data_IF_386510438819
#
_entry.id   IF_386510438819
#
_cell.length_a   1.000
_cell.length_b   1.000
_cell.length_c   1.000
_cell.angle_alpha   90.00
_cell.angle_beta   90.00
_cell.angle_gamma   90.00
#
_symmetry.space_group_name_H-M   'P 1'
#
loop_
_entity.id
_entity.type
_entity.pdbx_description
1 polymer ?
#
# COMPACT_ATOMS: atom_id res chain seq x y z
N UNK A 1 -25.20 21.26 -4.07
CA UNK A 1 -23.76 21.12 -2.89
C UNK A 1 -23.31 19.77 -3.28
N UNK A 2 -22.73 19.04 -3.13
CA UNK A 2 -21.97 18.09 -2.52
C UNK A 2 -20.80 17.40 -3.80
N UNK A 3 -19.69 18.32 -3.88
CA UNK A 3 -18.71 17.94 -5.09
C UNK A 3 -17.29 18.00 -4.54
N UNK A 4 -17.46 17.58 -2.55
CA UNK A 4 -16.09 18.06 -2.16
C UNK A 4 -15.82 16.66 -1.28
N UNK A 5 -16.39 15.76 -1.35
CA UNK A 5 -16.79 14.60 -0.35
C UNK A 5 -15.75 13.36 -0.84
N UNK A 6 -15.20 13.67 -2.16
CA UNK A 6 -14.24 12.96 -2.90
C UNK A 6 -13.05 13.03 -2.57
N UNK A 7 -13.14 14.18 -2.41
CA UNK A 7 -11.43 15.14 -2.27
C UNK A 7 -10.78 14.42 -1.31
N UNK A 8 -11.41 14.63 -0.01
CA UNK A 8 -10.80 14.58 1.06
C UNK A 8 -10.36 12.83 1.37
N UNK A 9 -10.96 11.83 0.19
CA UNK A 9 -10.11 10.55 1.12
C UNK A 9 -8.59 10.35 0.43
N UNK A 10 -8.33 11.14 -0.79
CA UNK A 10 -6.82 11.02 -1.48
C UNK A 10 -6.30 11.66 -0.61
N UNK A 11 -4.69 10.78 -0.74
CA UNK A 11 -3.51 11.09 -0.60
C UNK A 11 -3.05 12.15 -1.36
N UNK A 12 -3.18 13.50 -0.96
CA UNK A 12 -1.89 14.56 -2.09
C UNK A 12 -0.63 13.81 -2.61
N UNK A 13 -0.21 12.96 -1.68
CA UNK A 13 1.33 12.75 -1.64
C UNK A 13 1.44 11.52 -3.21
N UNK A 14 0.77 10.73 -2.80
CA UNK A 14 0.76 9.04 -3.34
C UNK A 14 -0.93 9.16 -4.53
N UNK A 15 -1.76 10.10 -4.33
CA UNK A 15 -3.01 10.16 -5.39
C UNK A 15 -3.74 8.60 -5.25
N UNK A 16 -3.80 8.13 -4.24
CA UNK A 16 -4.59 7.02 -3.55
C UNK A 16 -5.12 7.26 -2.28
N UNK A 17 -6.55 6.48 -2.10
CA UNK A 17 -6.80 6.70 -0.68
C UNK A 17 -6.28 6.56 0.37
N UNK A 18 -6.10 6.98 1.40
CA UNK A 18 -5.16 7.21 2.60
C UNK A 18 -5.67 6.26 3.28
N UNK A 19 -4.42 5.62 3.54
CA UNK A 19 -3.97 4.97 4.87
C UNK A 19 -3.38 5.07 5.83
N UNK A 20 -3.86 4.93 6.75
CA UNK A 20 -3.99 5.73 8.20
C UNK A 20 -3.93 7.24 8.08
N UNK A 21 -5.41 7.76 7.69
CA UNK A 21 -5.09 9.66 7.58
C UNK A 21 -4.72 9.93 8.75
N UNK A 22 -3.60 11.08 8.28
CA UNK A 22 -2.78 11.73 9.46
C UNK A 22 -3.16 13.52 9.04
N UNK A 23 -3.63 13.99 9.87
CA UNK A 23 -3.59 15.20 9.96
C UNK A 23 -2.31 15.85 10.67
N UNK A 24 -1.79 17.11 10.02
CA UNK A 24 -0.90 17.35 10.44
C UNK A 24 -1.25 18.62 11.49
N UNK A 25 -1.15 18.65 12.75
CA UNK A 25 -1.71 19.69 13.72
C UNK A 25 -1.34 20.98 13.75
N UNK A 26 -0.96 21.53 12.87
CA UNK A 26 -0.57 23.13 12.82
C UNK A 26 -1.26 23.52 11.31
N UNK A 27 -1.98 22.95 10.97
CA UNK A 27 -2.88 23.10 9.86
C UNK A 27 -3.70 22.31 8.88
N UNK A 28 -4.28 21.56 9.82
CA UNK A 28 -5.13 20.07 9.85
C UNK A 28 -4.98 19.45 7.91
N UNK A 29 -4.25 20.04 6.93
CA UNK A 29 -4.02 19.41 6.13
C UNK A 29 -3.57 17.45 6.40
N UNK A 30 -4.53 16.65 5.33
CA UNK A 30 -4.08 15.13 5.85
C UNK A 30 -3.56 14.87 4.59
N UNK A 31 -3.06 13.09 5.07
CA UNK A 31 -2.08 12.31 4.28
C UNK A 31 -1.99 11.51 4.65
N UNK A 32 -1.78 10.09 3.83
CA UNK A 32 -1.25 9.14 4.53
C UNK A 32 -0.10 9.01 5.51
N UNK A 33 0.06 8.23 6.82
CA UNK A 33 1.28 8.59 7.80
C UNK A 33 2.36 8.42 7.25
N UNK A 34 2.56 7.26 6.72
CA UNK A 34 3.29 6.83 5.93
C UNK A 34 4.23 7.93 4.93
N UNK A 35 3.41 8.40 3.80
CA UNK A 35 3.75 9.45 3.16
C UNK A 35 4.36 10.78 3.37
N UNK A 36 3.24 11.64 4.40
CA UNK A 36 4.01 12.26 5.50
C UNK A 36 5.27 11.92 6.15
N UNK A 37 5.24 10.73 7.02
CA UNK A 37 6.48 10.28 7.37
C UNK A 37 8.02 10.76 6.94
N UNK A 38 7.34 10.17 5.28
CA UNK A 38 8.96 10.30 4.40
C UNK A 38 8.94 11.35 3.69
N UNK A 39 7.87 12.16 3.80
CA UNK A 39 7.94 13.74 3.54
C UNK A 39 9.37 14.40 4.68
N UNK A 40 9.04 13.70 6.07
CA UNK A 40 9.47 14.56 7.13
C UNK A 40 10.70 13.81 6.78
N UNK A 41 11.53 12.48 6.79
CA UNK A 41 12.45 12.10 6.82
C UNK A 41 13.41 12.25 6.04
N UNK A 42 12.54 12.68 5.08
CA UNK A 42 13.54 13.23 3.95
C UNK A 42 14.24 14.54 3.79
N UNK A 43 13.88 15.07 4.56
CA UNK A 43 14.16 16.97 5.35
C UNK A 43 13.89 17.62 4.13
N UNK A 44 12.48 17.19 3.60
CA UNK A 44 12.31 18.36 2.40
C UNK A 44 10.98 19.34 2.53
N UNK A 45 10.78 19.58 4.23
CA UNK A 45 10.78 20.75 4.91
C UNK A 45 9.44 20.31 5.69
N UNK A 46 8.16 21.48 5.53
CA UNK A 46 7.13 21.43 6.63
C UNK A 46 6.10 21.05 5.56
N UNK A 47 4.45 21.13 6.09
CA UNK A 47 3.49 20.46 5.21
C UNK A 47 3.57 20.87 3.89
N UNK A 48 3.52 19.26 2.82
CA UNK A 48 3.76 19.68 1.45
C UNK A 48 2.05 20.36 0.90
N UNK A 49 1.56 20.95 1.56
CA UNK A 49 0.59 21.77 0.44
C UNK A 49 0.89 23.32 1.28
N UNK A 50 1.46 23.51 2.39
CA UNK A 50 1.10 24.93 3.13
C UNK A 50 2.30 25.19 3.32
N UNK A 51 3.17 24.17 3.94
CA UNK A 51 4.54 24.52 4.47
C UNK A 51 4.58 24.81 5.94
N UNK A 52 3.34 24.84 6.29
CA UNK A 52 3.57 24.81 7.93
C UNK A 52 4.48 23.71 8.48
N UNK A 53 4.77 23.83 9.94
CA UNK A 53 5.96 22.66 10.71
C UNK A 53 5.04 21.74 11.00
N UNK A 54 6.01 20.70 11.12
CA UNK A 54 5.42 19.27 11.27
C UNK A 54 6.27 18.58 12.52
N UNK A 55 5.41 18.91 13.76
CA UNK A 55 6.08 17.93 14.98
C UNK A 55 6.41 16.84 14.67
N UNK A 56 7.89 16.16 14.85
CA UNK A 56 8.18 14.72 15.09
C UNK A 56 7.53 13.68 15.84
N UNK A 57 6.89 14.44 17.27
CA UNK A 57 6.04 13.81 18.03
C UNK A 57 4.98 13.44 17.71
N UNK A 58 4.06 13.55 16.31
CA UNK A 58 3.15 12.92 15.61
C UNK A 58 3.24 11.77 15.12
N UNK A 59 4.65 11.32 14.95
CA UNK A 59 5.07 10.07 14.27
C UNK A 59 5.32 9.16 15.33
N UNK A 60 5.69 9.29 16.48
CA UNK A 60 5.76 8.32 18.06
C UNK A 60 5.03 7.68 18.24
N UNK A 61 3.34 8.21 18.28
CA UNK A 61 2.36 7.83 18.61
C UNK A 61 1.18 7.64 17.11
N UNK A 62 1.19 6.98 16.62
CA UNK A 62 -0.18 7.22 15.88
C UNK A 62 -1.94 6.86 16.84
N UNK A 63 -2.29 7.78 16.54
CA UNK A 63 -3.95 8.05 17.73
C UNK A 63 -5.07 7.06 16.50
N UNK A 64 -4.40 6.42 15.70
CA UNK A 64 -5.51 5.38 14.81
C UNK A 64 -5.28 3.93 15.17
N UNK A 65 -6.14 2.94 15.23
CA UNK A 65 -6.56 1.83 15.51
C UNK A 65 -5.59 1.16 13.66
N UNK A 66 -4.80 0.63 13.50
CA UNK A 66 -4.30 -0.15 12.69
C UNK A 66 -5.10 -1.36 12.52
N UNK A 67 -6.11 -1.31 11.26
CA UNK A 67 -6.44 -2.70 10.54
C UNK A 67 -5.16 -3.17 9.76
N UNK A 68 -4.49 -4.43 11.02
CA UNK A 68 -3.05 -5.16 9.59
C UNK A 68 -3.83 -5.78 8.89
N UNK A 69 -4.61 -6.05 8.95
CA UNK A 69 -5.26 -7.18 7.24
C UNK A 69 -5.93 -6.51 6.37
N UNK A 70 -6.32 -4.82 6.13
CA UNK A 70 -7.01 -4.26 5.30
C UNK A 70 -6.16 -4.47 3.89
N UNK A 71 -7.27 -4.66 3.13
CA UNK A 71 -7.10 -4.85 1.64
C UNK A 71 -7.09 -3.74 0.80
N UNK A 72 -6.21 -2.98 0.06
CA UNK A 72 -6.36 -2.11 -1.37
C UNK A 72 -7.73 -2.46 -2.11
N UNK A 73 -8.77 -2.04 -2.27
CA UNK A 73 -9.70 -2.36 -2.80
C UNK A 73 -8.99 -1.51 -4.11
N UNK A 74 -8.69 -2.24 -5.86
CA UNK A 74 -8.50 -1.50 -6.88
C UNK A 74 -9.92 -0.61 -7.36
N UNK A 75 -10.01 0.45 -6.49
CA UNK A 75 -10.48 1.61 -6.95
C UNK A 75 -10.47 2.71 -8.58
N UNK A 76 -9.51 2.00 -9.19
CA UNK A 76 -8.54 2.50 -9.96
C UNK A 76 -8.99 2.13 -11.62
N UNK A 77 -10.42 2.47 -11.59
CA UNK A 77 -10.73 1.73 -13.19
C UNK A 77 -10.65 3.41 -13.90
N UNK A 78 -10.10 3.88 -14.46
CA UNK A 78 -9.94 5.41 -15.80
C UNK A 78 -11.30 5.10 -15.75
N UNK A 79 -11.59 6.70 -15.11
CA UNK A 79 -13.24 7.38 -15.64
C UNK A 79 -12.80 7.61 -17.12
N UNK A 80 -13.03 6.87 -18.03
CA UNK A 80 -13.25 7.08 -19.39
C UNK A 80 -14.81 7.28 -19.62
N UNK A 81 -14.94 8.20 -18.73
CA UNK A 81 -16.60 9.34 -19.21
C UNK A 81 -16.36 9.85 -20.97
N UNK A 82 -16.15 9.29 -21.98
CA UNK A 82 -17.03 9.93 -23.28
C UNK A 82 -17.75 9.76 -23.51
N UNK A 83 -19.74 10.95 -23.21
CA UNK A 83 -20.72 10.38 -23.92
C UNK A 83 -20.74 10.47 -25.72
N UNK A 84 -20.34 9.38 -26.46
CA UNK A 84 -21.07 9.62 -28.07
C UNK A 84 -22.41 8.67 -28.16
N UNK A 85 -23.22 9.94 -28.27
CA UNK A 85 -24.69 9.03 -28.84
C UNK A 85 -24.32 8.69 -29.96
N UNK A 86 -24.68 7.74 -30.37
CA UNK A 86 -25.99 7.59 -31.17
C UNK A 86 -25.80 6.12 -31.68
N UNK A 87 -27.97 5.25 -31.24
CA UNK A 87 -28.23 4.35 -32.60
C UNK A 87 -27.04 4.00 -33.59
N UNK A 88 -27.13 2.34 -33.54
CA UNK A 88 -27.15 1.45 -34.64
C UNK A 88 -27.76 -0.12 -34.05
N UNK A 89 -28.57 -0.41 -34.77
CA UNK A 89 -29.44 -1.46 -34.58
C UNK A 89 -27.92 -2.19 -34.44
N UNK A 90 -29.16 -3.64 -33.72
CA UNK A 90 -28.93 -5.33 -34.10
C UNK A 90 -28.80 -6.03 -35.24
N UNK A 91 -27.13 -6.74 -35.25
CA UNK A 91 -27.43 -7.82 -35.92
C UNK A 91 -26.66 -8.57 -34.97
N UNK A 92 -27.52 -9.92 -34.33
CA UNK A 92 -27.04 -10.89 -33.67
C UNK A 92 -25.83 -11.78 -34.30
N UNK A 93 -24.88 -11.86 -33.74
CA UNK A 93 -23.58 -13.10 -33.85
C UNK A 93 -23.42 -13.79 -32.79
N UNK A 94 -23.34 -15.21 -32.94
CA UNK A 94 -22.86 -16.28 -31.99
C UNK A 94 -21.52 -16.30 -32.05
N UNK A 95 -20.96 -15.83 -30.86
CA UNK A 95 -19.38 -15.97 -30.80
C UNK A 95 -18.54 -15.32 -29.55
N UNK A 96 -19.63 -15.61 -28.88
CA UNK A 96 -18.95 -14.89 -27.28
C UNK A 96 -17.73 -15.96 -26.76
N UNK A 97 -16.47 -15.92 -27.23
CA UNK A 97 -15.59 -15.75 -26.40
C UNK A 97 -15.86 -15.56 -25.27
N UNK A 98 -15.45 -16.69 -23.74
CA UNK A 98 -15.40 -15.98 -22.76
C UNK A 98 -14.34 -14.89 -22.44
N UNK A 99 -15.07 -14.00 -21.50
CA UNK A 99 -14.16 -12.89 -22.03
C UNK A 99 -12.91 -13.08 -20.43
N UNK A 100 -11.96 -13.41 -20.83
CA UNK A 100 -10.28 -14.25 -20.22
C UNK A 100 -9.94 -12.77 -18.75
N UNK A 101 -10.26 -11.65 -19.43
CA UNK A 101 -10.07 -10.70 -18.47
C UNK A 101 -11.57 -10.76 -17.03
N UNK A 102 -12.52 -11.14 -17.67
CA UNK A 102 -13.50 -11.30 -16.60
C UNK A 102 -13.89 -12.41 -15.35
N UNK A 103 -13.14 -13.72 -16.43
CA UNK A 103 -12.87 -14.93 -15.70
C UNK A 103 -11.40 -14.56 -14.69
N UNK A 104 -10.56 -13.87 -15.05
CA UNK A 104 -9.67 -13.34 -14.49
C UNK A 104 -9.62 -12.89 -12.89
N UNK A 105 -10.92 -11.96 -13.29
CA UNK A 105 -10.94 -11.01 -12.35
C UNK A 105 -12.11 -11.67 -11.56
N UNK A 106 -12.75 -12.75 -11.99
CA UNK A 106 -13.18 -13.71 -10.64
C UNK A 106 -12.70 -14.68 -10.38
N UNK A 107 -11.56 -15.32 -10.99
CA UNK A 107 -10.89 -15.58 -10.19
C UNK A 107 -9.89 -14.92 -8.77
N UNK A 108 -9.69 -14.02 -9.47
CA UNK A 108 -9.32 -13.33 -7.98
C UNK A 108 -10.16 -12.75 -7.08
N UNK A 109 -11.23 -12.91 -6.82
CA UNK A 109 -12.01 -12.78 -6.28
C UNK A 109 -11.91 -13.82 -5.38
N UNK A 110 -11.94 -15.20 -5.49
CA UNK A 110 -11.91 -16.05 -4.85
C UNK A 110 -10.49 -16.42 -4.06
N UNK A 111 -9.51 -16.37 -4.30
CA UNK A 111 -8.21 -16.15 -3.73
C UNK A 111 -8.01 -15.67 -2.13
N UNK A 112 -8.03 -16.04 -1.27
CA UNK A 112 -7.43 -15.85 0.13
C UNK A 112 -6.28 -14.57 -0.18
N UNK A 113 -6.32 -13.37 0.31
CA UNK A 113 -5.32 -12.42 0.43
C UNK A 113 -4.14 -12.70 1.01
N UNK A 114 -2.66 -12.50 0.29
CA UNK A 114 -1.68 -13.25 0.78
C UNK A 114 -1.02 -11.30 0.98
N UNK A 115 -0.60 -11.71 2.06
CA UNK A 115 0.19 -11.06 2.68
C UNK A 115 1.81 -11.13 2.50
N UNK A 116 2.68 -9.57 2.51
CA UNK A 116 3.94 -9.48 2.84
C UNK A 116 4.63 -9.13 4.01
N UNK A 117 5.40 -9.93 4.50
CA UNK A 117 5.69 -9.86 5.79
C UNK A 117 7.17 -9.39 5.35
N UNK A 118 7.90 -8.43 6.88
CA UNK A 118 9.53 -8.39 7.02
C UNK A 118 9.80 -8.53 8.23
N UNK A 119 11.25 -9.62 8.81
CA UNK A 119 11.29 -9.37 9.98
C UNK A 119 12.13 -8.33 10.42
N UNK A 120 11.37 -7.75 11.69
CA UNK A 120 11.55 -6.21 12.17
C UNK A 120 13.34 -6.74 12.89
N UNK A 121 13.87 -5.00 13.11
CA UNK A 121 15.34 -5.41 13.80
C UNK A 121 15.15 -6.37 15.58
N UNK A 122 13.81 -5.70 16.25
CA UNK A 122 13.90 -6.16 17.71
C UNK A 122 12.82 -7.19 17.14
N UNK A 123 12.73 -8.32 17.48
CA UNK A 123 11.94 -9.62 17.08
C UNK A 123 10.42 -9.34 16.51
N UNK A 124 9.57 -9.95 15.80
CA UNK A 124 8.49 -9.81 15.35
C UNK A 124 8.27 -9.96 13.94
N UNK A 125 7.75 -9.54 13.24
CA UNK A 125 6.88 -9.29 11.72
C UNK A 125 6.37 -8.00 11.67
N UNK A 126 7.19 -7.11 10.52
CA UNK A 126 6.09 -6.34 10.11
C UNK A 126 5.47 -6.33 8.54
N UNK A 127 4.09 -5.92 8.12
CA UNK A 127 3.92 -6.16 7.41
C UNK A 127 4.27 -5.08 6.51
N UNK A 128 4.08 -4.73 5.27
CA UNK A 128 4.28 -4.03 3.96
C UNK A 128 3.33 -3.34 3.77
N UNK A 129 3.63 -1.91 3.33
CA UNK A 129 2.15 -1.04 2.95
C UNK A 129 1.73 -1.90 1.57
N UNK A 130 0.15 -2.43 2.19
CA UNK A 130 -0.42 -2.66 1.00
C UNK A 130 -0.42 -2.57 -0.67
N UNK A 131 0.25 -0.78 -0.94
CA UNK A 131 0.68 -0.76 -2.01
C UNK A 131 1.82 -1.09 -2.89
N UNK A 132 2.65 -1.50 -1.53
CA UNK A 132 4.20 -1.75 -1.87
C UNK A 132 3.76 -3.95 -2.25
N UNK A 133 3.39 -3.98 -1.60
CA UNK A 133 2.67 -5.46 -1.45
C UNK A 133 2.42 -6.04 -2.77
N UNK A 134 1.91 -4.99 -3.37
CA UNK A 134 0.77 -5.27 -4.93
C UNK A 134 2.16 -5.18 -5.89
N UNK A 135 3.40 -4.15 -5.60
CA UNK A 135 4.07 -4.45 -6.75
C UNK A 135 5.02 -5.66 -6.47
N UNK A 136 5.02 -5.93 -5.10
CA UNK A 136 6.18 -7.28 -4.59
C UNK A 136 5.63 -8.63 -5.22
N UNK A 137 4.05 -8.08 -5.12
CA UNK A 137 3.71 -9.77 -5.25
C UNK A 137 3.28 -9.91 -7.26
N UNK A 138 3.40 -8.50 -7.73
CA UNK A 138 3.20 -9.23 -8.72
C UNK A 138 4.37 -9.05 -9.58
N UNK A 139 5.51 -8.51 -9.11
CA UNK A 139 7.42 -9.12 -9.53
C UNK A 139 7.18 -10.70 -9.03
N UNK A 140 6.57 -11.10 -7.77
CA UNK A 140 6.72 -12.82 -7.64
C UNK A 140 5.76 -13.53 -8.07
N UNK A 141 4.91 -13.07 -8.77
CA UNK A 141 3.51 -13.68 -9.86
C UNK A 141 4.68 -14.25 -10.99
N UNK A 142 5.20 -12.90 -11.58
CA UNK A 142 6.26 -12.67 -12.66
C UNK A 142 7.14 -13.50 -12.70
N UNK A 143 7.77 -14.01 -11.23
CA UNK A 143 8.99 -15.03 -11.85
C UNK A 143 9.93 -13.74 -11.70
N UNK A 144 10.31 -12.98 -11.04
CA UNK A 144 10.92 -11.91 -11.21
C UNK A 144 12.65 -12.52 -10.10
N UNK A 145 13.09 -12.29 -10.54
CA UNK A 145 14.34 -12.84 -9.77
C UNK A 145 14.28 -11.65 -8.10
N UNK A 146 14.33 -10.53 -8.18
CA UNK A 146 14.43 -9.51 -7.29
C UNK A 146 13.39 -8.17 -8.11
N UNK A 147 13.37 -7.68 -7.14
CA UNK A 147 12.25 -6.26 -7.43
C UNK A 147 12.50 -5.21 -6.31
N UNK A 148 12.69 -4.13 -6.73
CA UNK A 148 12.57 -2.65 -6.27
C UNK A 148 11.62 -1.75 -5.88
N UNK A 149 11.73 -1.73 -4.44
CA UNK A 149 10.39 -1.07 -3.17
C UNK A 149 10.95 -0.37 -2.62
N UNK A 150 10.38 1.10 -2.46
CA UNK A 150 10.36 2.12 -2.13
C UNK A 150 9.60 2.26 -0.35
N UNK A 151 9.95 2.36 0.35
CA UNK A 151 9.32 2.05 2.24
C UNK A 151 10.30 3.24 2.69
N UNK A 152 9.13 3.86 2.86
CA UNK A 152 9.16 5.17 3.74
C UNK A 152 10.57 6.34 3.35
N UNK A 153 10.48 6.44 1.88
CA UNK A 153 11.20 7.40 0.97
C UNK A 153 12.98 6.49 1.04
N UNK A 154 12.52 5.12 1.58
CA UNK A 154 14.04 4.44 0.78
C UNK A 154 13.81 3.48 0.04
N UNK A 155 15.16 2.99 -0.75
CA UNK A 155 14.79 1.71 -1.84
C UNK A 155 15.83 0.84 -1.22
N UNK A 156 14.46 -0.52 -0.93
CA UNK A 156 15.05 -1.66 -0.94
C UNK A 156 14.91 -2.75 -2.22
N UNK A 157 15.79 -3.59 -1.96
CA UNK A 157 15.73 -4.25 -2.98
C UNK A 157 15.02 -5.70 -2.22
N UNK A 158 14.53 -6.65 -2.79
CA UNK A 158 13.47 -7.94 -2.30
C UNK A 158 14.10 -9.00 -3.34
N UNK A 159 14.92 -9.62 -2.82
CA UNK A 159 15.14 -11.23 -2.78
C UNK A 159 14.86 -12.30 -3.11
N UNK A 160 13.64 -12.95 -3.84
CA UNK A 160 13.07 -13.74 -3.68
C UNK A 160 13.78 -15.03 -3.91
N UNK A 161 14.67 -14.86 -4.22
CA UNK A 161 15.53 -16.24 -4.19
C UNK A 161 15.93 -16.87 -2.51
N UNK A 162 16.08 -15.90 -1.80
CA UNK A 162 16.62 -15.37 -0.76
C UNK A 162 15.71 -15.65 0.49
N UNK A 163 14.09 -15.41 -0.13
CA UNK A 163 12.86 -14.66 0.68
C UNK A 163 13.46 -13.76 1.57
N UNK A 164 13.96 -12.86 1.28
CA UNK A 164 15.11 -11.35 2.07
C UNK A 164 14.90 -10.42 1.51
N UNK A 165 14.93 -9.33 1.82
CA UNK A 165 15.01 -7.84 1.62
C UNK A 165 16.17 -6.75 2.50
N UNK A 166 17.11 -6.18 1.62
CA UNK A 166 18.07 -5.25 2.13
C UNK A 166 17.88 -3.59 1.24
N UNK A 167 18.56 -2.63 2.56
CA UNK A 167 18.47 -1.63 1.49
C UNK A 167 19.45 -1.29 0.63
N UNK A 168 19.10 -0.72 -0.92
CA UNK A 168 19.93 -0.79 -1.84
C UNK A 168 21.39 -0.21 -2.21
N UNK A 169 21.51 0.45 -1.23
CA UNK A 169 22.79 0.94 -0.34
C UNK A 169 23.44 0.01 0.98
N UNK A 170 22.96 -0.85 1.01
CA UNK A 170 23.56 -1.96 2.31
C UNK A 170 23.16 -3.50 2.24
N UNK A 171 23.72 -3.70 1.39
CA UNK A 171 23.21 -5.57 1.27
C UNK A 171 23.55 -6.14 2.65
N UNK A 172 24.30 -5.65 3.53
CA UNK A 172 24.66 -7.06 4.94
C UNK A 172 23.60 -6.31 5.96
N UNK A 173 22.49 -5.29 5.58
CA UNK A 173 21.66 -5.26 6.24
C UNK A 173 20.49 -6.19 6.24
N UNK A 174 20.60 -7.53 5.67
CA UNK A 174 19.47 -7.99 5.31
C UNK A 174 18.52 -8.53 6.05
N UNK A 175 17.24 -8.77 5.82
CA UNK A 175 16.11 -9.37 6.68
C UNK A 175 15.35 -10.29 5.80
N UNK A 176 15.29 -11.25 7.08
CA UNK A 176 14.03 -11.87 6.48
C UNK A 176 12.58 -11.70 5.98
N UNK A 177 12.43 -12.45 4.35
CA UNK A 177 11.05 -11.51 4.15
C UNK A 177 9.91 -13.10 3.95
N UNK A 178 8.86 -13.16 4.00
CA UNK A 178 7.86 -14.26 4.10
C UNK A 178 6.75 -13.14 3.27
N UNK A 179 5.81 -14.22 2.60
CA UNK A 179 4.90 -14.51 1.78
C UNK A 179 3.94 -15.35 2.10
N UNK A 180 2.60 -14.96 3.37
CA UNK A 180 1.73 -15.73 4.18
C UNK A 180 0.12 -15.63 3.31
N UNK A 181 -0.55 -16.31 3.62
CA UNK A 181 -1.66 -16.18 3.34
C UNK A 181 -2.16 -15.91 4.77
N UNK A 182 -4.05 -15.75 5.25
CA UNK A 182 -4.80 -15.06 6.45
C UNK A 182 -4.24 -16.14 7.23
N UNK A 183 -4.45 -16.88 7.41
CA UNK A 183 -3.85 -18.51 8.32
C UNK A 183 -2.77 -18.25 9.01
N UNK A 184 -1.72 -18.08 8.14
CA UNK A 184 -0.24 -18.09 8.67
C UNK A 184 -0.48 -16.62 9.26
N UNK A 185 -0.62 -15.50 8.37
CA UNK A 185 -0.31 -14.17 9.41
C UNK A 185 -0.85 -14.48 10.50
N UNK A 186 -2.01 -14.79 11.28
CA UNK A 186 -3.05 -15.01 12.52
C UNK A 186 -1.98 -15.62 13.47
N UNK A 187 -0.79 -16.47 13.28
CA UNK A 187 0.16 -17.25 13.72
C UNK A 187 1.32 -16.47 14.40
N UNK A 188 1.73 -15.40 13.31
CA UNK A 188 2.82 -14.71 13.57
C UNK A 188 2.54 -13.35 14.43
N UNK A 189 3.78 -13.46 15.23
CA UNK A 189 3.78 -11.86 15.98
C UNK A 189 4.04 -10.69 14.85
N UNK A 190 2.77 -10.22 14.19
CA UNK A 190 2.63 -9.08 13.43
C UNK A 190 2.72 -7.86 14.55
N UNK A 191 3.74 -6.98 14.34
CA UNK A 191 3.89 -5.46 15.20
C UNK A 191 2.94 -4.59 14.51
N UNK A 192 3.13 -4.55 13.41
CA UNK A 192 2.33 -3.27 12.65
C UNK A 192 2.80 -3.39 11.00
N UNK A 193 2.70 -2.38 10.62
CA UNK A 193 2.71 -2.18 9.13
C UNK A 193 3.92 -1.16 9.19
N UNK A 194 4.77 -1.31 8.12
CA UNK A 194 5.51 -0.66 7.54
C UNK A 194 6.34 0.05 8.66
N UNK A 195 6.65 -0.61 10.14
CA UNK A 195 7.39 0.41 11.17
C UNK A 195 6.34 1.46 11.63
N UNK A 196 4.76 1.26 11.44
CA UNK A 196 4.03 1.83 12.77
C UNK A 196 3.69 0.83 13.51
N UNK A 197 3.42 0.88 14.66
CA UNK A 197 2.92 -0.56 15.61
C UNK A 197 1.28 -0.53 15.47
N UNK A 198 0.56 -1.31 15.71
CA UNK A 198 -0.76 -1.40 15.73
C UNK A 198 -0.67 -1.23 17.47
N UNK A 199 -2.05 -1.14 17.75
CA UNK A 199 -2.53 -0.67 19.06
C UNK A 199 -2.64 -1.96 19.81
N UNK A 200 -2.05 -2.08 20.85
CA UNK A 200 -1.64 -3.07 21.42
C UNK A 200 -0.98 -3.89 21.59
N UNK A 201 0.38 -3.71 20.47
CA UNK A 201 1.28 -4.51 20.35
C UNK A 201 2.52 -3.89 21.82
N UNK A 202 2.82 -5.26 22.50
CA UNK A 202 4.02 -4.48 23.70
C UNK A 202 5.31 -3.64 22.76
N UNK A 203 5.98 -2.78 23.01
CA UNK A 203 7.32 -2.39 22.97
C UNK A 203 8.26 -3.08 22.66
#
# INVERSE_FOLDING_TARGET
MSINAAIDRDCPICHCEMILPTAVPACGHKFCFLCLKGVHMAHLGGCPICRGPIDDGMFKKPEQTLDLKMVMTDSFAPSTSNPVDKDVKQELDEDVKPDVNALRAAANIQASPMFWLYRGRRQGWWRFDPRVEKDIEEAFVNKMPITEVTVVGQSYIIDFAKMSQYPKNNKNASREVKRVDNTEFDMLDVKGLAGVFAAGTPN
#
